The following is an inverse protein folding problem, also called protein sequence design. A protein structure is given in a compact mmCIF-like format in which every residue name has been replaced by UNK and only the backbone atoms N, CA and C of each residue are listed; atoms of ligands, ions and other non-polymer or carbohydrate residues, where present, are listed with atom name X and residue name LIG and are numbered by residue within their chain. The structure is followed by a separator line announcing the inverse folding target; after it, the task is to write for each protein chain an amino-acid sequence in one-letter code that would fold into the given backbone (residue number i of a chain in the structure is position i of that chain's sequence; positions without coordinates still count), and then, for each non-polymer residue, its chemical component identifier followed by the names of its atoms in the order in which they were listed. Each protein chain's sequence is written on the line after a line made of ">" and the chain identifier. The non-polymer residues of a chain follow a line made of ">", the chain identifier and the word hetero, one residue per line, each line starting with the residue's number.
data_IF_987026885137
#
_entry.id   IF_987026885137
#
_cell.length_a   1.000
_cell.length_b   1.000
_cell.length_c   1.000
_cell.angle_alpha   90.00
_cell.angle_beta   90.00
_cell.angle_gamma   90.00
#
_symmetry.space_group_name_H-M   'P 1'
#
loop_
_entity.id
_entity.type
_entity.pdbx_description
1 polymer ?
#
# COMPACT_ATOMS: atom_id res chain seq x y z
N UNK A 1 22.61 -9.05 -43.71
CA UNK A 1 21.53 -8.32 -43.19
C UNK A 1 20.81 -7.17 -43.20
N UNK A 2 20.13 -6.74 -44.14
CA UNK A 2 19.60 -5.32 -44.41
C UNK A 2 18.67 -4.92 -43.47
N UNK A 3 19.38 -3.85 -42.49
CA UNK A 3 19.52 -3.18 -41.84
C UNK A 3 18.37 -2.26 -41.56
N UNK A 4 16.95 -2.17 -40.88
CA UNK A 4 16.21 -0.95 -41.28
C UNK A 4 16.62 -0.20 -39.73
N UNK A 5 16.08 1.01 -39.97
CA UNK A 5 16.25 2.13 -39.33
C UNK A 5 14.75 2.95 -39.46
N UNK A 6 14.21 3.32 -38.12
CA UNK A 6 12.68 3.29 -38.20
C UNK A 6 13.38 5.22 -37.37
N UNK A 7 13.22 5.76 -38.84
CA UNK A 7 13.27 7.33 -37.85
C UNK A 7 12.02 8.08 -37.62
N UNK A 8 12.04 8.68 -36.33
CA UNK A 8 10.85 8.95 -35.53
C UNK A 8 10.95 10.40 -35.85
N UNK A 9 9.75 11.21 -36.09
CA UNK A 9 9.74 12.75 -36.19
C UNK A 9 9.29 12.93 -34.50
N UNK A 10 9.66 14.08 -34.40
CA UNK A 10 9.59 14.91 -32.87
C UNK A 10 8.05 15.02 -32.38
N UNK A 11 6.91 14.77 -33.08
CA UNK A 11 5.60 14.80 -32.83
C UNK A 11 5.39 12.82 -32.42
N UNK A 12 5.97 12.15 -33.12
CA UNK A 12 6.10 10.83 -32.58
C UNK A 12 6.18 10.51 -31.96
N UNK A 13 7.51 11.04 -31.33
CA UNK A 13 8.32 10.93 -30.64
C UNK A 13 7.25 11.56 -29.07
N UNK A 14 7.28 12.86 -29.22
CA UNK A 14 6.19 13.10 -27.88
C UNK A 14 4.68 12.79 -27.48
N UNK A 15 4.04 11.80 -28.55
CA UNK A 15 3.37 11.01 -28.54
C UNK A 15 3.73 9.67 -27.37
N UNK A 16 4.95 8.78 -28.09
CA UNK A 16 5.43 7.89 -27.58
C UNK A 16 6.02 7.98 -25.81
N UNK A 17 5.75 9.19 -26.03
CA UNK A 17 6.96 9.65 -24.27
C UNK A 17 5.74 9.72 -23.53
N UNK A 18 4.27 10.60 -23.95
CA UNK A 18 2.78 10.83 -23.70
C UNK A 18 2.11 8.93 -23.21
N UNK A 19 2.08 8.70 -24.34
CA UNK A 19 1.45 6.99 -23.96
C UNK A 19 2.54 6.31 -22.47
N UNK A 20 4.00 6.36 -22.53
CA UNK A 20 4.33 5.79 -21.76
C UNK A 20 4.00 6.24 -20.24
N UNK A 21 4.52 7.78 -20.06
CA UNK A 21 4.16 8.06 -19.15
C UNK A 21 3.12 7.88 -18.58
N UNK A 22 2.10 7.62 -18.99
CA UNK A 22 0.40 7.37 -18.76
C UNK A 22 0.50 6.03 -18.58
N UNK A 23 0.71 4.93 -19.34
CA UNK A 23 1.37 3.63 -18.39
C UNK A 23 1.77 3.78 -17.73
N UNK A 24 3.26 4.03 -17.18
CA UNK A 24 3.68 4.01 -15.97
C UNK A 24 3.07 4.63 -14.72
N UNK A 25 2.51 6.45 -14.93
CA UNK A 25 1.33 6.38 -13.94
C UNK A 25 0.24 5.42 -13.90
N UNK A 26 -0.36 5.38 -14.08
CA UNK A 26 -1.22 4.21 -14.43
C UNK A 26 -1.04 2.60 -13.83
N UNK A 27 0.16 2.19 -13.63
CA UNK A 27 0.73 1.21 -12.97
C UNK A 27 1.13 1.47 -11.50
N UNK A 28 1.65 2.26 -11.52
CA UNK A 28 2.05 2.92 -9.74
C UNK A 28 0.35 3.29 -8.93
N UNK A 29 -0.03 4.00 -9.81
CA UNK A 29 -1.63 4.16 -9.14
C UNK A 29 -2.22 2.77 -8.76
N UNK A 30 -1.76 1.62 -9.34
CA UNK A 30 -2.71 0.14 -9.37
C UNK A 30 -1.68 -0.36 -8.28
N UNK A 31 -0.61 0.05 -8.02
CA UNK A 31 0.35 -0.52 -6.79
C UNK A 31 -0.26 0.02 -5.75
N UNK A 32 -0.62 1.63 -5.79
CA UNK A 32 -0.62 2.15 -4.53
C UNK A 32 -2.11 1.76 -4.25
N UNK A 33 -2.76 1.21 -4.90
CA UNK A 33 -4.28 0.96 -4.78
C UNK A 33 -4.54 -0.57 -4.19
N UNK A 34 -3.70 -1.38 -4.68
CA UNK A 34 -3.59 -2.61 -4.46
C UNK A 34 -2.85 -2.61 -2.87
N UNK A 35 -1.53 -1.67 -2.66
CA UNK A 35 -1.37 -2.12 -1.21
C UNK A 35 -2.13 -1.30 -0.07
N UNK A 36 -2.76 -1.39 1.01
CA UNK A 36 -3.21 -1.11 2.22
C UNK A 36 -1.95 0.26 2.65
N UNK A 37 -1.66 0.66 2.08
CA UNK A 37 -0.60 1.76 2.27
C UNK A 37 -1.11 2.86 2.73
N UNK A 38 -1.81 3.34 2.14
CA UNK A 38 -2.78 4.65 2.22
C UNK A 38 -3.46 4.79 3.12
N UNK A 39 -3.92 4.32 4.05
CA UNK A 39 -5.18 4.16 5.43
C UNK A 39 -3.95 4.26 6.70
N UNK A 40 -3.96 5.57 6.97
CA UNK A 40 -3.48 5.84 8.45
C UNK A 40 -4.51 5.04 9.18
N UNK A 41 -5.86 4.92 9.18
CA UNK A 41 -6.19 4.18 10.22
C UNK A 41 -7.23 2.73 9.56
N UNK A 42 -7.14 1.59 9.86
CA UNK A 42 -7.50 0.55 9.36
C UNK A 42 -8.41 0.05 10.21
N UNK A 43 -9.47 -0.89 9.82
CA UNK A 43 -10.26 -1.79 10.52
C UNK A 43 -9.66 -2.88 10.76
N UNK A 44 -10.15 -3.97 11.60
CA UNK A 44 -9.76 -5.43 11.71
C UNK A 44 -9.25 -5.89 11.15
N UNK A 45 -10.08 -6.19 9.44
CA UNK A 45 -9.55 -7.18 8.52
C UNK A 45 -8.51 -6.18 7.75
N UNK A 46 -8.23 -5.03 7.97
CA UNK A 46 -6.77 -4.65 6.80
C UNK A 46 -5.89 -4.81 7.96
N UNK A 47 -6.19 -4.31 9.13
CA UNK A 47 -4.61 -4.49 10.34
C UNK A 47 -4.49 -6.00 9.82
N UNK A 48 -5.43 -6.68 10.10
CA UNK A 48 -4.99 -8.28 10.03
C UNK A 48 -3.99 -8.34 8.75
N UNK A 49 -4.22 -7.85 7.19
CA UNK A 49 -3.88 -7.75 6.21
C UNK A 49 -2.56 -7.29 6.33
N UNK A 50 -3.03 -6.09 6.98
CA UNK A 50 -1.10 -5.25 7.06
C UNK A 50 -0.09 -6.14 7.63
N UNK A 51 -0.41 -6.62 9.35
CA UNK A 51 0.40 -7.29 10.29
C UNK A 51 0.81 -8.57 9.70
N UNK A 52 -0.18 -9.29 8.46
CA UNK A 52 0.35 -10.08 7.71
C UNK A 52 -0.07 -11.83 9.22
N UNK A 53 -1.09 -11.36 9.64
CA UNK A 53 -1.91 -12.16 10.71
C UNK A 53 -2.86 -12.57 11.04
N UNK A 54 -3.39 -13.66 11.34
CA UNK A 54 -4.90 -14.15 11.02
C UNK A 54 -5.32 -13.58 12.29
N UNK A 55 -6.93 -13.40 12.45
CA UNK A 55 -7.60 -12.82 13.41
C UNK A 55 -7.90 -12.77 14.66
N UNK A 56 -7.58 -14.48 15.00
CA UNK A 56 -6.73 -15.04 16.38
C UNK A 56 -5.80 -14.45 17.11
N UNK A 57 -4.56 -14.22 16.18
CA UNK A 57 -3.44 -13.81 16.29
C UNK A 57 -3.57 -12.42 16.83
N UNK A 58 -4.65 -11.57 15.92
CA UNK A 58 -4.78 -10.08 16.42
C UNK A 58 -5.19 -10.11 17.20
N UNK A 59 -6.45 -10.79 17.82
CA UNK A 59 -7.12 -10.64 19.03
C UNK A 59 -6.23 -11.23 20.20
N UNK A 60 -4.81 -12.11 20.07
CA UNK A 60 -4.05 -12.11 21.22
C UNK A 60 -3.55 -11.13 21.56
N UNK A 61 -2.73 -10.39 20.47
CA UNK A 61 -1.83 -8.72 20.71
C UNK A 61 -2.64 -7.72 21.08
N UNK A 62 -4.42 -7.90 20.91
CA UNK A 62 -5.09 -6.66 21.55
C UNK A 62 -5.27 -7.10 22.81
N UNK A 63 -5.24 -8.42 23.81
CA UNK A 63 -5.30 -8.34 24.86
C UNK A 63 -3.78 -8.19 25.34
N UNK A 64 -2.52 -8.00 24.48
CA UNK A 64 -1.34 -8.03 25.12
C UNK A 64 -0.91 -6.77 24.88
N UNK A 65 -2.00 -5.84 24.24
CA UNK A 65 -1.90 -4.17 24.56
C UNK A 65 -1.52 -3.56 23.05
N UNK A 66 -2.09 -4.29 21.97
CA UNK A 66 -1.88 -3.20 21.43
C UNK A 66 -2.74 -2.56 20.67
N UNK A 67 -2.30 -1.15 20.21
CA UNK A 67 -3.38 0.16 20.44
C UNK A 67 -4.66 0.19 19.94
N UNK A 68 -5.62 0.59 20.04
CA UNK A 68 -7.12 0.65 19.20
C UNK A 68 -7.87 1.95 19.73
N UNK A 69 -8.58 2.37 18.28
CA UNK A 69 -9.67 3.28 19.02
C UNK A 69 -10.57 2.66 18.60
N UNK A 70 -11.47 2.77 19.94
CA UNK A 70 -13.16 2.31 19.62
C UNK A 70 -13.96 3.28 19.56
N UNK A 71 -14.68 3.62 18.78
CA UNK A 71 -15.39 4.80 18.41
C UNK A 71 -16.91 3.95 17.94
N UNK A 72 -17.67 4.27 18.71
CA UNK A 72 -19.61 3.66 19.13
C UNK A 72 -19.39 1.97 18.62
N UNK A 73 -18.75 1.54 19.37
CA UNK A 73 -18.35 -0.14 18.94
C UNK A 73 -18.30 -0.06 17.11
N UNK A 74 -17.33 0.19 16.42
CA UNK A 74 -16.29 0.14 15.80
C UNK A 74 -14.76 0.71 16.28
N UNK A 75 -14.36 -1.15 15.60
CA UNK A 75 -12.59 -0.88 16.35
C UNK A 75 -11.55 -0.43 15.28
N UNK A 76 -11.15 0.59 15.41
CA UNK A 76 -9.90 1.28 14.50
C UNK A 76 -8.61 0.97 14.97
N UNK A 77 -7.46 1.07 14.09
CA UNK A 77 -6.31 0.93 14.22
C UNK A 77 -5.32 1.64 13.46
N UNK A 78 -4.43 2.76 14.24
CA UNK A 78 -3.71 3.71 13.88
C UNK A 78 -2.66 2.48 13.31
N UNK A 79 -1.92 2.88 12.26
CA UNK A 79 -1.03 2.21 11.42
C UNK A 79 0.46 2.50 12.38
N UNK A 80 0.72 3.80 12.70
CA UNK A 80 1.68 4.46 13.40
C UNK A 80 1.92 4.16 14.73
N UNK A 81 0.11 3.96 15.07
CA UNK A 81 0.39 3.59 16.71
C UNK A 81 1.06 2.30 16.83
N UNK A 82 0.62 1.47 16.19
CA UNK A 82 1.29 0.14 15.70
C UNK A 82 2.60 -0.51 15.75
N UNK A 83 3.10 0.00 14.44
CA UNK A 83 4.60 0.41 14.23
C UNK A 83 5.20 0.75 15.68
N UNK A 84 4.73 1.76 16.10
CA UNK A 84 5.62 2.01 17.13
C UNK A 84 5.50 1.39 18.69
N UNK A 85 4.38 0.21 18.89
CA UNK A 85 4.23 -0.29 19.63
C UNK A 85 4.80 -1.23 19.59
N UNK A 86 5.32 -2.35 18.11
CA UNK A 86 6.07 -3.01 17.84
C UNK A 86 7.56 -3.19 17.47
N UNK A 87 7.17 -1.75 17.33
CA UNK A 87 9.48 -1.58 18.07
C UNK A 87 9.69 -1.13 19.18
N UNK A 88 8.80 -1.03 19.99
CA UNK A 88 9.19 -0.86 21.36
C UNK A 88 8.63 -2.37 22.32
N UNK A 89 8.70 -3.53 21.51
CA UNK A 89 8.44 -4.78 21.91
C UNK A 89 9.99 -5.15 21.21
N UNK A 90 10.91 -4.88 20.52
CA UNK A 90 11.78 -5.46 19.46
C UNK A 90 12.96 -5.22 20.48
N UNK A 91 13.45 -6.19 20.62
CA UNK A 91 15.12 -6.21 21.72
C UNK A 91 16.49 -6.66 20.95
#
# INVERSE_FOLDING_TARGET
>A
MTEMKILLSDDQMGIISTQLSNLITTEIEKIKTQENLQHRYMNKKQTCNYLQVSNNTLDGWIKEGLPLIQIHGSNRFDRIAIDQWLASLAK
#
